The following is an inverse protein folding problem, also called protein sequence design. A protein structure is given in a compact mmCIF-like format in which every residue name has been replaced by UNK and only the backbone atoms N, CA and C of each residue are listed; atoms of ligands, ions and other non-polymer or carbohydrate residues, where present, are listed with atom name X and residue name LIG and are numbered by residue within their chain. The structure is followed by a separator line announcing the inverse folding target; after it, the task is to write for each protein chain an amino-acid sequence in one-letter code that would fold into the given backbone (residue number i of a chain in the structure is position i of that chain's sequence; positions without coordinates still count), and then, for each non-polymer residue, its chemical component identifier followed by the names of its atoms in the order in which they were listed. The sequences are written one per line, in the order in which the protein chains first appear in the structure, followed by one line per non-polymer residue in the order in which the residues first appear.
data_IF_443791155379
#
_entry.id   IF_443791155379
#
_cell.length_a   1.000
_cell.length_b   1.000
_cell.length_c   1.000
_cell.angle_alpha   90.00
_cell.angle_beta   90.00
_cell.angle_gamma   90.00
#
_symmetry.space_group_name_H-M   'P 1'
#
loop_
_entity.id
_entity.type
_entity.pdbx_description
1 polymer ?
#
# COMPACT_ATOMS: atom_id res chain seq x y z
N UNK A 1 -8.98 -0.41 -15.33
CA UNK A 1 -7.34 -1.02 -15.43
C UNK A 1 -6.40 -0.09 -14.84
N UNK A 2 -6.08 -0.53 -13.32
CA UNK A 2 -4.97 0.04 -12.65
C UNK A 2 -3.55 0.11 -13.69
N UNK A 3 -2.97 1.40 -13.81
CA UNK A 3 -2.33 2.11 -14.37
C UNK A 3 -1.08 2.72 -13.98
N UNK A 4 0.52 2.42 -14.36
CA UNK A 4 1.65 3.06 -13.84
C UNK A 4 0.89 4.95 -13.85
N UNK A 5 1.32 5.38 -12.69
CA UNK A 5 2.07 7.12 -12.70
C UNK A 5 3.47 7.40 -13.28
N UNK A 6 3.11 7.48 -14.55
CA UNK A 6 4.99 8.11 -14.77
C UNK A 6 4.48 9.50 -15.69
N UNK A 7 5.76 10.05 -15.46
CA UNK A 7 6.03 11.69 -16.32
C UNK A 7 5.12 12.50 -15.22
N UNK A 8 4.76 13.90 -15.90
CA UNK A 8 3.55 14.45 -15.41
C UNK A 8 2.78 14.12 -14.32
N UNK A 9 2.19 12.96 -14.05
CA UNK A 9 1.25 12.55 -13.39
C UNK A 9 1.78 11.93 -12.17
N UNK A 10 3.06 11.88 -12.09
CA UNK A 10 3.92 11.51 -10.82
C UNK A 10 4.52 13.12 -10.37
N UNK A 11 4.86 14.10 -10.95
CA UNK A 11 5.08 15.64 -10.58
C UNK A 11 3.53 15.93 -10.00
N UNK A 12 2.52 15.88 -10.46
CA UNK A 12 0.75 16.04 -10.36
C UNK A 12 0.41 15.46 -8.56
N UNK A 13 0.82 14.33 -8.54
CA UNK A 13 0.65 13.51 -7.69
C UNK A 13 1.65 13.90 -6.20
N UNK A 14 2.94 14.35 -6.85
CA UNK A 14 3.63 15.11 -5.95
C UNK A 14 3.47 16.50 -4.88
N UNK A 15 2.64 17.08 -6.38
CA UNK A 15 2.20 18.54 -5.67
C UNK A 15 1.14 18.04 -5.06
N UNK A 16 0.24 17.29 -5.10
CA UNK A 16 -0.88 16.59 -4.42
C UNK A 16 -0.18 16.40 -3.15
N UNK A 17 1.14 16.32 -2.72
CA UNK A 17 1.16 15.62 -1.30
C UNK A 17 1.80 14.49 -1.68
N UNK A 18 1.41 13.69 -2.10
CA UNK A 18 1.99 12.15 -2.05
C UNK A 18 2.79 11.91 -2.10
N UNK A 19 3.47 11.00 -1.19
CA UNK A 19 5.33 10.19 -1.03
C UNK A 19 5.13 9.44 -1.76
N UNK A 20 3.63 8.52 -2.22
CA UNK A 20 4.25 7.24 -2.65
C UNK A 20 2.68 6.97 -3.40
N UNK A 21 3.02 6.12 -4.79
CA UNK A 21 1.06 6.35 -5.11
C UNK A 21 1.13 4.51 -5.37
N UNK A 22 0.22 3.65 -4.97
CA UNK A 22 0.13 2.41 -5.00
C UNK A 22 -1.29 2.32 -6.15
N UNK A 23 -1.28 0.88 -6.09
CA UNK A 23 -2.68 0.35 -7.21
C UNK A 23 -3.80 0.46 -6.22
N UNK A 24 -4.07 -0.13 -5.00
CA UNK A 24 -4.50 -1.43 -4.17
C UNK A 24 -5.37 -0.35 -3.22
N UNK A 25 -4.18 0.20 -2.11
CA UNK A 25 -4.52 0.69 -0.97
C UNK A 25 -5.82 1.89 -0.71
N UNK A 26 -6.09 2.59 -1.29
CA UNK A 26 -7.28 3.42 -1.96
C UNK A 26 -8.57 2.79 -1.77
N UNK A 27 -8.63 1.65 -2.65
CA UNK A 27 -9.92 0.63 -2.47
C UNK A 27 -9.84 -0.25 -1.44
N UNK A 28 -9.03 -0.88 -1.24
CA UNK A 28 -8.98 -1.64 0.38
C UNK A 28 -9.17 -0.82 1.73
N UNK A 29 -8.68 0.39 1.51
CA UNK A 29 -8.90 1.38 2.63
C UNK A 29 -10.76 1.57 2.70
N UNK A 30 -11.25 1.97 1.71
CA UNK A 30 -12.78 2.16 1.74
C UNK A 30 -13.50 0.40 1.57
N UNK A 31 -12.91 -0.75 1.50
CA UNK A 31 -13.12 -1.76 1.81
C UNK A 31 -12.66 -2.33 3.18
N UNK A 32 -11.82 -1.65 3.97
CA UNK A 32 -11.74 -2.19 5.13
C UNK A 32 -13.05 -1.88 6.22
N UNK A 33 -13.67 -0.81 5.74
CA UNK A 33 -15.35 -0.90 6.30
C UNK A 33 -15.11 0.05 8.03
N UNK A 34 -13.84 0.64 8.46
CA UNK A 34 -14.22 0.80 9.69
C UNK A 34 -13.02 -0.55 10.56
N UNK A 35 -12.62 -1.34 9.66
CA UNK A 35 -11.66 -2.52 10.61
C UNK A 35 -9.95 -1.57 10.54
N UNK A 36 -9.44 -1.81 11.80
CA UNK A 36 -8.51 -1.92 11.35
C UNK A 36 -7.28 -2.03 9.95
N UNK A 37 -6.51 -0.92 9.59
CA UNK A 37 -5.80 -1.19 8.19
C UNK A 37 -4.40 -0.70 8.38
N UNK A 38 -3.54 -1.73 7.84
CA UNK A 38 -2.12 -1.16 8.05
C UNK A 38 -1.56 -1.68 6.55
N UNK A 39 -0.76 -0.57 5.71
CA UNK A 39 -0.23 -0.91 4.69
C UNK A 39 1.19 -0.79 4.94
N UNK A 40 1.45 -1.66 4.47
CA UNK A 40 3.51 -1.96 3.99
C UNK A 40 3.84 -1.77 2.88
N UNK A 41 4.24 -1.19 2.05
CA UNK A 41 5.05 -1.31 0.51
C UNK A 41 6.56 -1.17 0.42
N UNK A 42 6.92 -1.48 -0.14
CA UNK A 42 8.11 -1.60 -1.11
C UNK A 42 8.18 -0.49 -2.23
N UNK A 43 8.79 0.22 -2.25
CA UNK A 43 8.60 1.81 -3.31
C UNK A 43 9.73 1.17 -4.30
N UNK A 44 9.95 0.68 -5.83
CA UNK A 44 10.47 0.23 -6.77
C UNK A 44 10.89 1.53 -7.77
N UNK A 45 9.59 2.31 -8.15
CA UNK A 45 9.16 3.21 -8.99
C UNK A 45 9.65 4.69 -7.78
N UNK A 46 11.05 5.03 -8.03
CA UNK A 46 11.19 6.79 -7.65
C UNK A 46 11.57 7.53 -9.01
N UNK A 47 11.93 8.58 -7.94
CA UNK A 47 12.78 9.96 -8.82
C UNK A 47 14.47 9.66 -9.11
N UNK A 48 14.79 8.36 -8.55
CA UNK A 48 16.29 7.99 -9.01
C UNK A 48 16.44 6.78 -9.47
N UNK A 49 15.16 6.25 -9.17
CA UNK A 49 15.10 4.88 -10.09
C UNK A 49 13.76 4.22 -10.90
N UNK A 50 13.62 4.79 -11.96
CA UNK A 50 12.11 4.41 -12.72
C UNK A 50 12.10 3.00 -13.04
N UNK A 51 10.82 2.50 -12.26
CA UNK A 51 10.31 1.60 -12.24
C UNK A 51 10.86 0.37 -13.72
N UNK A 52 10.94 0.92 -15.32
CA UNK A 52 11.19 0.24 -15.98
C UNK A 52 12.68 0.44 -17.06
N UNK A 53 13.18 -0.42 -15.84
CA UNK A 53 15.03 -0.39 -15.96
C UNK A 53 15.22 -1.89 -16.03
N UNK A 54 16.54 -2.19 -17.00
CA UNK A 54 17.16 -3.35 -16.53
C UNK A 54 17.29 -3.97 -15.39
N UNK A 55 18.11 -3.04 -14.38
CA UNK A 55 17.69 -3.88 -12.65
C UNK A 55 16.51 -4.29 -11.72
N UNK A 56 15.20 -3.94 -12.23
CA UNK A 56 14.01 -4.41 -11.79
C UNK A 56 14.38 -5.69 -11.80
N UNK A 57 14.56 -6.98 -12.35
CA UNK A 57 13.99 -7.95 -12.16
C UNK A 57 14.61 -8.60 -10.44
N UNK A 58 15.49 -8.03 -10.45
CA UNK A 58 16.63 -8.07 -9.29
C UNK A 58 16.26 -7.35 -7.81
N UNK A 59 15.95 -6.15 -8.10
CA UNK A 59 14.52 -5.16 -7.79
C UNK A 59 13.74 -5.53 -6.59
N UNK A 60 12.73 -6.43 -7.78
CA UNK A 60 11.49 -7.17 -7.63
C UNK A 60 11.63 -7.83 -6.54
N UNK A 61 13.06 -9.39 -6.84
CA UNK A 61 13.20 -10.46 -6.12
C UNK A 61 13.64 -9.83 -4.77
N UNK A 62 14.11 -8.69 -4.10
CA UNK A 62 14.09 -8.10 -3.13
C UNK A 62 13.83 -7.25 -2.28
N UNK A 63 11.86 -7.17 -3.35
CA UNK A 63 10.96 -6.41 -2.48
C UNK A 63 10.20 -7.91 -2.26
N UNK A 64 9.79 -8.60 -2.79
CA UNK A 64 9.26 -10.32 -2.68
C UNK A 64 9.91 -10.12 -1.17
N UNK A 65 11.14 -10.32 -1.18
CA UNK A 65 12.05 -10.81 0.26
C UNK A 65 11.48 -9.92 1.16
N UNK A 66 11.70 -8.58 0.95
CA UNK A 66 11.35 -7.78 2.16
C UNK A 66 9.59 -7.56 2.62
N UNK A 67 9.17 -7.96 1.54
CA UNK A 67 7.70 -8.27 1.85
C UNK A 67 7.22 -9.14 3.05
N UNK A 68 8.22 -10.61 2.53
CA UNK A 68 7.83 -11.92 2.92
C UNK A 68 8.47 -11.69 4.91
N UNK A 69 9.18 -10.84 4.63
CA UNK A 69 9.79 -10.43 5.86
C UNK A 69 8.87 -9.73 7.11
N UNK A 70 8.24 -9.05 6.47
CA UNK A 70 7.09 -8.17 7.16
C UNK A 70 6.26 -9.19 7.21
N UNK A 71 6.09 -9.78 6.60
CA UNK A 71 4.40 -10.56 6.39
C UNK A 71 3.89 -11.12 7.84
N UNK A 72 5.26 -11.84 8.61
CA UNK A 72 4.63 -12.41 10.06
C UNK A 72 4.16 -11.13 11.28
N UNK A 73 5.32 -10.27 10.60
CA UNK A 73 4.63 -8.85 11.46
C UNK A 73 3.57 -8.51 11.60
N UNK A 74 3.09 -8.02 10.44
CA UNK A 74 1.25 -7.66 9.88
C UNK A 74 0.71 -8.92 10.27
N UNK A 75 0.38 -9.95 10.52
CA UNK A 75 -0.09 -11.15 10.10
C UNK A 75 -0.58 -10.94 12.18
N UNK A 76 0.94 -11.12 13.26
CA UNK A 76 0.45 -10.91 14.60
C UNK A 76 -0.22 -9.63 14.95
N UNK A 77 0.27 -8.41 13.82
CA UNK A 77 -0.17 -6.94 14.50
C UNK A 77 -2.12 -7.28 14.29
N UNK A 78 -2.27 -7.80 12.77
CA UNK A 78 -4.17 -8.08 12.66
C UNK A 78 -4.70 -8.87 13.55
N UNK A 79 -3.72 -10.04 14.04
CA UNK A 79 -4.19 -10.92 15.19
C UNK A 79 -4.71 -10.00 16.85
N UNK A 80 -3.03 -9.41 16.98
CA UNK A 80 -3.81 -8.06 18.04
C UNK A 80 -4.81 -7.40 17.84
N UNK A 81 -5.21 -6.38 16.91
CA UNK A 81 -5.98 -5.64 16.81
C UNK A 81 -7.43 -5.68 17.20
N UNK A 82 -7.97 -5.12 18.10
CA UNK A 82 -9.14 -4.93 18.71
C UNK A 82 -10.18 -5.43 17.60
N UNK A 83 -11.35 -6.11 17.86
CA UNK A 83 -12.60 -6.08 16.95
C UNK A 83 -13.15 -4.69 16.35
N UNK A 84 -13.49 -4.02 15.63
CA UNK A 84 -14.17 -2.96 15.25
C UNK A 84 -15.33 -2.96 16.34
N UNK A 85 -15.81 -2.25 17.23
CA UNK A 85 -17.28 -1.83 18.51
C UNK A 85 -18.43 -2.34 17.18
N UNK A 86 -18.70 -2.84 17.77
CA UNK A 86 -20.60 -3.39 16.87
C UNK A 86 -21.07 -1.57 16.76
N UNK A 87 -21.34 -1.39 15.37
CA UNK A 87 -22.60 -0.02 15.55
C UNK A 87 -23.46 -0.44 16.33
N UNK A 88 -23.66 0.83 16.88
CA UNK A 88 -24.97 0.47 17.65
C UNK A 88 -26.23 0.72 16.97
N UNK A 89 -26.84 -0.63 17.00
CA UNK A 89 -28.18 -0.93 16.22
C UNK A 89 -29.15 0.46 16.90
N UNK A 90 -29.56 0.84 15.62
CA UNK A 90 -30.90 1.77 15.92
C UNK A 90 -31.59 1.22 16.45
N UNK A 91 -32.23 0.91 17.72
CA UNK A 91 -33.78 0.46 18.52
C UNK A 91 -34.36 1.55 17.60
N UNK A 92 -35.36 0.68 17.49
CA UNK A 92 -36.80 1.28 16.37
C UNK A 92 -37.78 1.75 17.45
#
# INVERSE_FOLDING_TARGET
MPRPVVGRRRADAAGDGALAVDMESAWLARLAAGRHLAVVRVVLDSADAELLRPGLPAALRTACRVLATAAPALAAWASAAPSPSPIPSKET
#
